data_IF_867846136904
#
_entry.id   IF_867846136904
#
_cell.length_a   1.000
_cell.length_b   1.000
_cell.length_c   1.000
_cell.angle_alpha   90.00
_cell.angle_beta   90.00
_cell.angle_gamma   90.00
#
_symmetry.space_group_name_H-M   'P 1'
#
loop_
_entity.id
_entity.type
_entity.pdbx_description
1 polymer ?
#
# COMPACT_ATOMS: atom_id res chain seq x y z
N UNK A 1 28.58 -19.05 -3.49
CA UNK A 1 27.59 -17.68 -3.73
C UNK A 1 26.07 -18.70 -4.04
N UNK A 2 24.84 -18.38 -3.62
CA UNK A 2 23.66 -18.78 -3.73
C UNK A 2 22.65 -17.77 -4.69
N UNK A 3 22.08 -18.20 -5.37
CA UNK A 3 21.26 -17.25 -6.09
C UNK A 3 19.57 -18.10 -6.57
N UNK A 4 18.43 -17.15 -6.31
CA UNK A 4 17.23 -18.18 -6.48
C UNK A 4 16.75 -16.57 -6.53
N UNK A 5 15.21 -17.02 -7.31
CA UNK A 5 14.07 -15.90 -8.12
C UNK A 5 13.42 -16.95 -8.31
N UNK A 6 12.23 -16.30 -7.78
CA UNK A 6 11.01 -17.00 -8.53
C UNK A 6 9.62 -15.76 -8.65
N UNK A 7 8.60 -16.29 -9.53
CA UNK A 7 7.53 -15.63 -9.63
C UNK A 7 6.53 -16.49 -10.00
N UNK A 8 5.42 -16.14 -8.70
CA UNK A 8 4.17 -17.20 -8.54
C UNK A 8 2.85 -15.85 -9.50
N UNK A 9 2.40 -16.35 -10.22
CA UNK A 9 0.79 -16.05 -10.35
C UNK A 9 -0.07 -17.10 -10.53
N UNK A 10 -1.41 -16.48 -10.02
CA UNK A 10 -2.21 -17.15 -10.02
C UNK A 10 -3.08 -17.33 -11.23
N UNK A 11 -3.52 -18.90 -11.50
CA UNK A 11 -4.66 -18.33 -12.56
C UNK A 11 -5.77 -19.35 -11.98
N UNK A 12 -6.62 -19.04 -12.91
CA UNK A 12 -8.13 -19.60 -12.01
C UNK A 12 -8.31 -19.86 -10.66
N UNK A 13 -8.69 -19.37 -10.02
CA UNK A 13 -9.45 -19.23 -8.79
C UNK A 13 -10.71 -19.91 -8.98
N UNK A 14 -11.17 -20.45 -8.00
CA UNK A 14 -12.84 -20.80 -8.11
C UNK A 14 -14.02 -19.94 -8.68
N UNK A 15 -14.85 -20.54 -9.08
CA UNK A 15 -15.63 -19.54 -9.41
C UNK A 15 -16.02 -18.85 -8.94
N UNK A 16 -16.08 -17.28 -9.27
CA UNK A 16 -16.51 -16.14 -8.73
C UNK A 16 -15.84 -15.56 -7.22
N UNK A 17 -14.47 -16.45 -7.10
CA UNK A 17 -13.58 -15.91 -6.47
C UNK A 17 -12.36 -14.95 -6.85
N UNK A 18 -12.74 -13.38 -6.99
CA UNK A 18 -11.66 -12.80 -7.46
C UNK A 18 -10.18 -12.44 -6.28
N UNK A 19 -10.28 -13.15 -5.12
CA UNK A 19 -9.30 -12.37 -4.17
C UNK A 19 -9.19 -13.89 -2.74
N UNK A 20 -7.81 -14.35 -2.99
CA UNK A 20 -8.41 -15.12 -1.79
C UNK A 20 -7.14 -15.19 -0.49
N UNK A 21 -7.68 -14.50 0.35
CA UNK A 21 -6.80 -14.28 1.83
C UNK A 21 -5.87 -15.39 2.02
N UNK A 22 -4.88 -15.33 2.44
CA UNK A 22 -3.92 -16.23 2.62
C UNK A 22 -3.94 -15.89 4.33
N UNK A 23 -4.00 -15.27 5.33
CA UNK A 23 -4.15 -14.58 6.38
C UNK A 23 -5.04 -14.02 6.97
N UNK A 24 -5.92 -14.23 7.96
CA UNK A 24 -6.46 -13.34 9.28
C UNK A 24 -6.35 -11.80 9.83
N UNK A 25 -4.99 -12.21 9.75
CA UNK A 25 -4.30 -10.66 10.43
C UNK A 25 -4.15 -9.44 9.39
N UNK A 26 -4.77 -8.61 10.01
CA UNK A 26 -5.03 -7.58 9.19
C UNK A 26 -4.11 -6.21 9.89
N UNK A 27 -3.57 -5.23 9.16
CA UNK A 27 -3.39 -4.45 9.74
C UNK A 27 -3.72 -3.05 9.07
N UNK A 28 -4.56 -2.41 9.51
CA UNK A 28 -4.70 -1.57 8.99
C UNK A 28 -6.11 -2.23 7.43
N UNK A 29 -6.36 -1.64 6.16
CA UNK A 29 -7.22 -2.03 5.50
C UNK A 29 -6.17 -3.42 4.73
N UNK A 30 -4.93 -3.52 5.23
CA UNK A 30 -3.82 -4.88 4.31
C UNK A 30 -4.34 -6.36 5.00
N UNK A 31 -4.02 -6.97 3.77
CA UNK A 31 -4.26 -8.18 4.34
C UNK A 31 -2.95 -9.05 3.18
N UNK A 32 -2.44 -9.87 3.55
CA UNK A 32 -1.97 -10.33 2.65
C UNK A 32 -2.79 -11.41 1.62
N UNK A 33 -3.14 -11.45 0.40
CA UNK A 33 -3.58 -12.54 -0.53
C UNK A 33 -3.23 -12.55 -1.76
N UNK A 34 -3.56 -13.63 -2.43
CA UNK A 34 -3.62 -13.83 -3.68
C UNK A 34 -4.75 -13.07 -4.88
N UNK A 35 -4.35 -12.58 -5.94
CA UNK A 35 -5.24 -12.34 -6.67
C UNK A 35 -5.86 -13.36 -8.06
N UNK A 36 -6.56 -13.13 -8.44
CA UNK A 36 -6.67 -14.34 -10.14
C UNK A 36 -6.36 -13.34 -10.84
N UNK A 37 -5.43 -13.54 -11.96
CA UNK A 37 -4.83 -13.30 -12.88
C UNK A 37 -3.64 -12.31 -12.13
N UNK A 38 -3.15 -12.25 -11.10
CA UNK A 38 -2.53 -11.56 -10.14
C UNK A 38 -1.41 -12.60 -9.81
N UNK A 39 -0.81 -11.65 -8.79
CA UNK A 39 0.39 -12.20 -8.40
C UNK A 39 0.07 -13.11 -6.72
N UNK A 40 1.26 -14.41 -6.58
CA UNK A 40 0.34 -15.11 -5.81
C UNK A 40 0.62 -14.52 -4.03
N UNK A 41 1.84 -13.89 -4.36
CA UNK A 41 2.08 -13.07 -2.74
C UNK A 41 1.57 -12.00 -2.50
N UNK A 42 0.53 -11.55 -2.88
CA UNK A 42 0.22 -9.83 -3.08
C UNK A 42 -0.57 -9.75 -1.86
N UNK A 43 -0.17 -8.38 -1.51
CA UNK A 43 -0.56 -7.60 -0.40
C UNK A 43 -2.25 -6.61 -1.03
N UNK A 44 -3.08 -7.21 -0.28
CA UNK A 44 -4.87 -6.34 -0.71
C UNK A 44 -4.67 -4.90 0.13
N UNK A 45 -5.03 -4.41 -0.23
CA UNK A 45 -5.62 -2.95 0.40
C UNK A 45 -6.70 -2.15 -0.48
N UNK A 46 -7.11 -1.45 0.59
CA UNK A 46 -8.05 0.05 -0.20
C UNK A 46 -7.05 1.25 -0.74
N UNK A 47 -7.54 1.69 -1.70
CA UNK A 47 -6.96 2.84 -2.30
C UNK A 47 -7.61 3.84 -2.64
N UNK A 48 -7.08 5.05 -2.89
CA UNK A 48 -8.02 6.47 -2.94
C UNK A 48 -8.47 6.50 -4.39
N UNK A 49 -9.49 6.96 -4.56
CA UNK A 49 -10.36 7.01 -5.60
C UNK A 49 -9.83 8.26 -6.90
N UNK A 50 -9.32 8.16 -7.98
CA UNK A 50 -8.84 8.37 -8.55
C UNK A 50 -9.03 8.96 -10.20
N UNK A 51 -8.98 9.99 -10.77
CA UNK A 51 -9.90 10.30 -12.04
C UNK A 51 -8.54 9.13 -13.07
N UNK A 52 -8.77 9.64 -14.24
CA UNK A 52 -8.10 8.66 -15.57
C UNK A 52 -6.81 9.90 -15.20
N UNK A 53 -6.84 11.24 -14.79
CA UNK A 53 -5.14 11.77 -15.31
C UNK A 53 -4.93 11.60 -13.75
N UNK A 54 -4.62 10.50 -13.09
CA UNK A 54 -4.60 10.34 -11.60
C UNK A 54 -4.30 11.62 -10.32
N UNK A 55 -5.03 12.11 -10.59
CA UNK A 55 -5.85 13.16 -9.14
C UNK A 55 -7.00 12.47 -8.48
N UNK A 56 -6.73 12.87 -6.91
CA UNK A 56 -7.63 12.39 -6.46
C UNK A 56 -8.89 13.03 -6.06
N UNK A 57 -9.98 12.24 -5.95
CA UNK A 57 -11.20 12.13 -5.88
C UNK A 57 -11.68 12.65 -4.63
N UNK A 58 -12.08 13.96 -4.39
CA UNK A 58 -12.54 14.45 -2.84
C UNK A 58 -14.14 13.92 -3.14
N UNK A 59 -14.40 14.58 -1.64
CA UNK A 59 -15.94 14.48 -1.49
C UNK A 59 -16.07 16.20 -1.16
N UNK A 60 -17.33 16.65 -0.68
CA UNK A 60 -18.05 17.77 -0.51
C UNK A 60 -17.22 17.96 0.47
N UNK A 61 -16.93 17.57 1.61
CA UNK A 61 -15.83 17.95 2.65
C UNK A 61 -14.30 18.00 2.22
N UNK A 62 -13.88 17.73 1.35
CA UNK A 62 -12.17 17.92 0.89
C UNK A 62 -11.74 16.46 1.74
N UNK A 63 -12.23 15.56 1.90
CA UNK A 63 -11.73 14.30 2.09
C UNK A 63 -11.38 13.91 1.27
N UNK A 64 -10.67 12.65 0.74
CA UNK A 64 -10.14 11.16 0.07
C UNK A 64 -11.45 10.31 0.15
N UNK A 65 -11.70 10.26 -1.35
CA UNK A 65 -12.77 9.28 -1.49
C UNK A 65 -12.06 7.59 -1.68
N UNK A 66 -12.91 6.81 -1.29
CA UNK A 66 -12.08 5.76 -1.77
C UNK A 66 -13.45 4.57 -2.03
N UNK A 67 -13.68 3.51 -2.74
CA UNK A 67 -14.45 2.75 -2.98
C UNK A 67 -14.71 1.35 -1.94
N UNK A 68 -14.35 1.88 -0.68
CA UNK A 68 -14.33 1.02 0.61
C UNK A 68 -14.40 -0.25 0.42
N UNK A 69 -14.77 -0.95 -0.53
CA UNK A 69 -15.16 -2.72 -0.69
C UNK A 69 -14.72 -3.06 -1.53
N UNK A 70 -14.10 -2.49 -2.71
CA UNK A 70 -13.15 -2.95 -3.94
C UNK A 70 -11.56 -3.02 -2.59
N UNK A 71 -11.02 -4.53 -2.99
CA UNK A 71 -9.65 -4.49 -2.93
C UNK A 71 -8.83 -4.68 -3.99
N UNK A 72 -7.44 -4.25 -3.92
CA UNK A 72 -6.70 -3.93 -4.91
C UNK A 72 -5.45 -4.41 -4.50
N UNK A 73 -4.57 -4.92 -5.45
CA UNK A 73 -3.45 -5.42 -5.22
C UNK A 73 -2.67 -3.73 -5.35
N UNK A 74 -2.44 -3.64 -3.68
CA UNK A 74 -1.70 -2.44 -3.63
C UNK A 74 -0.05 -2.94 -3.21
N UNK A 75 0.61 -4.29 -3.42
CA UNK A 75 2.05 -5.04 -3.39
C UNK A 75 2.03 -6.33 -3.58
N UNK A 76 3.48 -6.44 -4.14
CA UNK A 76 3.71 -8.22 -3.77
C UNK A 76 4.96 -8.66 -3.45
N UNK A 77 4.41 -9.26 -2.47
CA UNK A 77 5.62 -9.39 -1.52
C UNK A 77 7.21 -10.38 -1.84
N UNK A 78 6.26 -10.56 -3.05
CA UNK A 78 7.99 -11.58 -3.63
C UNK A 78 8.99 -10.71 -4.21
N UNK A 79 10.28 -11.28 -3.69
CA UNK A 79 11.62 -10.94 -4.20
C UNK A 79 11.64 -11.09 -5.73
N UNK A 80 12.05 -9.93 -6.41
CA UNK A 80 12.36 -10.41 -7.89
C UNK A 80 13.56 -11.21 -7.97
N UNK A 81 14.19 -11.01 -7.12
CA UNK A 81 15.76 -12.04 -6.72
C UNK A 81 16.64 -12.44 -4.94
N UNK A 82 17.15 -12.91 -4.94
CA UNK A 82 17.77 -13.02 -3.16
C UNK A 82 18.85 -14.04 -3.74
N UNK A 83 19.99 -13.69 -2.87
CA UNK A 83 20.90 -14.62 -2.89
C UNK A 83 21.43 -14.43 -1.82
N UNK A 84 22.48 -15.38 -1.79
CA UNK A 84 23.53 -15.49 -0.78
C UNK A 84 25.21 -15.65 -0.92
N UNK A 85 25.73 -15.03 -0.48
CA UNK A 85 27.68 -14.95 -0.83
C UNK A 85 28.16 -15.17 0.77
N UNK A 86 28.96 -16.71 0.94
CA UNK A 86 29.45 -17.56 2.02
C UNK A 86 31.12 -17.34 1.46
N UNK A 87 31.90 -16.31 2.53
CA UNK A 87 33.26 -16.86 1.94
C UNK A 87 33.94 -16.90 3.19
N UNK A 88 34.69 -17.71 3.57
CA UNK A 88 35.25 -18.17 4.57
C UNK A 88 37.12 -17.95 4.00
N UNK A 89 37.91 -17.21 4.89
CA UNK A 89 39.21 -16.97 4.37
C UNK A 89 39.72 -17.36 5.81
N UNK A 90 41.10 -18.45 5.44
CA UNK A 90 41.51 -18.51 7.01
C UNK A 90 43.32 -18.39 6.37
N UNK A 91 43.72 -17.84 7.35
CA UNK A 91 45.31 -17.46 7.51
C UNK A 91 46.07 -17.78 8.62
N UNK A 92 46.96 -18.83 8.83
CA UNK A 92 47.44 -19.55 9.55
C UNK A 92 46.70 -20.42 10.87
N UNK A 93 46.42 -19.32 12.21
CA UNK A 93 45.32 -20.02 13.19
C UNK A 93 44.14 -18.68 12.99
N UNK A 94 43.90 -18.14 12.51
CA UNK A 94 42.86 -16.91 12.02
C UNK A 94 41.81 -17.45 11.03
N UNK A 95 40.45 -17.77 11.24
CA UNK A 95 39.49 -17.58 10.31
C UNK A 95 38.12 -17.28 10.28
N UNK A 96 38.58 -16.31 9.62
CA UNK A 96 37.37 -15.21 9.06
C UNK A 96 36.13 -15.66 8.22
N UNK A 97 34.90 -15.47 8.46
CA UNK A 97 33.66 -16.03 7.98
C UNK A 97 32.67 -14.82 7.66
N UNK A 98 32.05 -14.85 6.82
CA UNK A 98 31.67 -13.67 5.60
C UNK A 98 30.19 -14.04 5.19
N UNK A 99 29.26 -13.68 5.53
CA UNK A 99 27.91 -13.96 4.61
C UNK A 99 27.11 -13.02 4.43
N UNK A 100 27.39 -12.61 3.00
CA UNK A 100 26.54 -11.13 2.50
C UNK A 100 24.95 -12.17 2.00
N UNK A 101 24.17 -11.52 2.18
CA UNK A 101 22.39 -12.07 2.27
C UNK A 101 22.13 -10.69 1.59
N UNK A 102 21.24 -10.69 0.61
CA UNK A 102 20.57 -9.48 0.14
C UNK A 102 18.81 -10.44 -1.14
N UNK A 103 18.29 -9.32 -0.73
CA UNK A 103 17.05 -9.61 -1.32
C UNK A 103 16.06 -7.98 -2.15
N UNK A 104 16.13 -8.40 -3.39
CA UNK A 104 15.82 -7.22 -4.12
C UNK A 104 14.44 -7.28 -4.70
N UNK A 105 13.94 -6.06 -4.45
CA UNK A 105 12.07 -6.38 -4.37
C UNK A 105 11.56 -6.55 -3.75
N UNK A 106 10.21 -7.01 -4.07
CA UNK A 106 9.19 -7.38 -2.95
C UNK A 106 8.90 -6.00 -1.97
N UNK A 107 7.58 -5.99 -1.61
CA UNK A 107 7.01 -4.88 -1.33
C UNK A 107 6.86 -5.74 0.38
N UNK A 108 7.12 -4.71 1.55
CA UNK A 108 6.51 -5.00 2.67
C UNK A 108 5.71 -3.65 3.43
N UNK A 109 4.35 -4.26 3.83
CA UNK A 109 3.47 -2.89 4.03
C UNK A 109 4.06 -2.51 5.76
N UNK A 110 4.37 -1.48 6.19
CA UNK A 110 4.61 -0.81 7.15
C UNK A 110 3.85 -0.61 8.22
N UNK A 111 3.29 -1.41 8.68
CA UNK A 111 2.35 -1.68 9.88
C UNK A 111 2.68 -1.14 11.09
N UNK A 112 3.87 -0.87 11.90
CA UNK A 112 4.51 0.20 12.60
C UNK A 112 4.35 1.55 11.81
N UNK A 113 4.49 2.31 11.16
CA UNK A 113 3.93 3.57 10.62
C UNK A 113 2.61 3.68 10.13
N UNK A 114 1.92 3.12 9.71
CA UNK A 114 0.61 3.01 10.05
C UNK A 114 0.12 3.46 11.64
N UNK A 115 0.68 2.51 12.47
CA UNK A 115 0.15 2.58 13.78
C UNK A 115 0.36 3.81 14.43
N UNK A 116 1.97 4.31 14.20
CA UNK A 116 2.19 5.75 14.69
C UNK A 116 1.64 6.67 13.86
N UNK A 117 1.19 6.38 12.84
CA UNK A 117 0.21 7.70 12.23
C UNK A 117 -0.58 7.70 12.75
N UNK A 118 -1.57 6.39 12.77
CA UNK A 118 -2.99 6.79 13.47
C UNK A 118 -2.98 7.19 14.95
N UNK A 119 -2.05 7.19 15.69
CA UNK A 119 -1.41 7.44 17.31
C UNK A 119 -1.41 8.74 16.99
N UNK A 120 -0.71 9.57 15.98
CA UNK A 120 0.07 11.33 16.40
C UNK A 120 1.02 11.07 16.58
N UNK A 121 2.01 9.99 16.55
CA UNK A 121 3.34 10.11 16.99
C UNK A 121 4.57 9.59 15.87
N UNK A 122 3.74 9.77 14.55
CA UNK A 122 4.80 9.71 13.62
C UNK A 122 5.22 11.16 13.12
N UNK A 123 6.76 11.26 12.57
CA UNK A 123 6.62 12.86 12.55
C UNK A 123 6.32 13.23 11.18
N UNK A 124 5.40 11.83 10.51
CA UNK A 124 4.30 12.64 9.29
C UNK A 124 3.28 13.43 10.11
N UNK A 125 3.08 13.36 11.41
CA UNK A 125 2.08 13.96 11.90
C UNK A 125 2.63 15.24 13.22
N UNK A 126 3.73 15.73 12.81
CA UNK A 126 4.09 16.41 13.52
C UNK A 126 3.52 17.92 13.77
N UNK A 127 3.44 18.49 12.28
CA UNK A 127 2.84 19.69 11.78
C UNK A 127 1.11 19.33 12.03
N UNK A 128 0.80 19.91 12.92
CA UNK A 128 -0.92 19.77 12.79
C UNK A 128 -1.65 21.02 12.97
N UNK A 129 -0.60 22.11 12.96
CA UNK A 129 -1.77 23.48 12.47
C UNK A 129 -2.60 23.64 11.52
N UNK A 130 -2.36 22.89 10.56
CA UNK A 130 -2.32 23.35 8.95
C UNK A 130 -2.33 22.17 7.62
N UNK A 131 -3.59 21.67 7.50
CA UNK A 131 -3.60 20.67 6.28
C UNK A 131 -4.09 21.42 5.10
N UNK A 132 -3.57 21.39 3.99
CA UNK A 132 -4.44 21.71 2.89
C UNK A 132 -4.30 20.36 1.64
N UNK A 133 -5.76 20.08 0.99
CA UNK A 133 -5.31 18.91 0.27
C UNK A 133 -5.93 19.14 -1.07
N UNK A 134 -5.72 19.15 -1.76
CA UNK A 134 -5.89 19.60 -3.08
C UNK A 134 -6.20 18.03 -4.14
N UNK A 135 -7.49 18.30 -5.14
CA UNK A 135 -8.15 16.63 -5.69
C UNK A 135 -9.31 17.57 -6.07
N UNK A 136 -9.91 16.66 -6.57
CA UNK A 136 -10.79 17.20 -7.67
C UNK A 136 -12.44 16.57 -7.05
N UNK A 137 -13.21 17.31 -6.89
CA UNK A 137 -14.77 16.84 -6.83
C UNK A 137 -15.76 16.68 -7.36
N UNK A 138 -16.65 15.85 -7.98
CA UNK A 138 -17.36 15.53 -8.88
C UNK A 138 -18.64 16.33 -8.14
N UNK A 139 -18.56 17.68 -9.83
CA UNK A 139 -19.92 18.66 -9.25
C UNK A 139 -21.18 17.69 -10.02
N UNK A 140 -21.20 17.48 -11.08
CA UNK A 140 -22.14 16.34 -11.68
C UNK A 140 -21.66 15.24 -12.77
N UNK A 141 -22.16 14.96 -13.42
CA UNK A 141 -22.09 13.57 -14.61
C UNK A 141 -23.21 12.73 -14.11
N UNK A 142 -23.01 11.53 -14.42
CA UNK A 142 -23.17 10.31 -13.82
C UNK A 142 -21.66 9.41 -13.51
N UNK A 143 -21.99 7.97 -12.88
CA UNK A 143 -21.25 7.20 -12.48
C UNK A 143 -19.94 6.52 -13.57
N UNK A 144 -20.63 7.07 -14.40
CA UNK A 144 -20.08 6.36 -15.61
C UNK A 144 -19.09 7.47 -16.40
N UNK A 145 -19.61 8.79 -16.25
CA UNK A 145 -18.98 9.74 -16.84
C UNK A 145 -19.11 11.07 -16.30
N UNK A 146 -18.40 11.06 -14.66
CA UNK A 146 -18.88 11.95 -14.18
C UNK A 146 -17.93 13.53 -14.59
N UNK A 147 -18.13 14.86 -13.96
CA UNK A 147 -17.70 15.61 -14.38
C UNK A 147 -16.75 16.08 -12.84
N UNK A 148 -15.52 16.40 -13.40
CA UNK A 148 -14.99 16.90 -12.15
C UNK A 148 -14.42 18.36 -12.46
N UNK A 149 -14.08 18.98 -10.78
CA UNK A 149 -13.86 20.82 -11.16
C UNK A 149 -12.31 19.94 -9.79
N UNK A 150 -11.78 21.19 -9.99
CA UNK A 150 -10.08 21.18 -9.20
C UNK A 150 -10.71 21.84 -8.14
N UNK A 151 -10.50 21.44 -6.98
CA UNK A 151 -10.38 21.93 -5.41
C UNK A 151 -9.79 21.66 -4.50
N UNK A 152 -9.22 22.85 -3.46
CA UNK A 152 -8.29 23.10 -2.62
C UNK A 152 -9.27 23.23 -1.17
N UNK A 153 -8.74 22.03 -0.61
CA UNK A 153 -9.33 22.15 0.92
C UNK A 153 -8.62 22.81 1.99
N UNK A 154 -8.68 23.67 2.58
CA UNK A 154 -7.98 23.98 4.26
C UNK A 154 -8.49 23.52 5.35
N UNK A 155 -7.98 22.77 6.04
CA UNK A 155 -8.08 22.22 7.80
C UNK A 155 -7.61 23.16 8.50
N UNK A 156 -8.02 23.39 9.55
CA UNK A 156 -7.26 23.74 10.85
C UNK A 156 -7.14 23.19 12.11
N UNK A 157 -6.13 23.34 12.74
CA UNK A 157 -5.78 22.85 13.73
C UNK A 157 -7.37 23.12 14.92
N UNK A 158 -7.84 22.27 15.61
CA UNK A 158 -8.89 22.54 17.13
C UNK A 158 -10.35 22.30 16.14
N UNK A 159 -10.28 22.31 15.15
CA UNK A 159 -11.33 22.41 14.30
C UNK A 159 -12.29 20.99 13.73
N UNK A 160 -13.06 20.28 14.44
CA UNK A 160 -13.79 18.85 13.55
C UNK A 160 -13.81 18.77 12.33
N UNK A 161 -13.82 18.32 11.50
CA UNK A 161 -14.16 17.81 10.14
C UNK A 161 -14.77 16.44 10.02
N UNK A 162 -15.86 15.90 9.15
CA UNK A 162 -16.48 15.17 9.15
C UNK A 162 -16.11 13.52 8.34
N UNK A 163 -15.74 13.07 8.08
CA UNK A 163 -15.35 12.34 7.09
C UNK A 163 -16.48 11.22 6.61
N UNK A 164 -17.35 10.72 5.40
CA UNK A 164 -18.36 10.00 5.77
C UNK A 164 -19.57 10.14 6.12
N UNK A 165 -19.84 11.28 6.53
CA UNK A 165 -20.79 11.85 7.79
C UNK A 165 -21.11 11.35 9.09
N UNK A 166 -19.45 10.86 9.35
CA UNK A 166 -19.51 10.60 10.86
C UNK A 166 -18.43 11.60 11.65
#
# INVERSE_FOLDING_TARGET
INLSGNRGTVGNLLDGCEILYVTDVQVGNAKAASFNDGNFMAISGSRWTRTADGKVVLDANGMPTSDGETKYEIGNREPKFQGGWNNTLTWKNFTFNMLWEFRVGGHVYNGTQYAMTVAGTSKLTENRDYLKVSGVVQTGGTKDNPIYEDRTFEFESGKTYQYNGK
#
